data_IF_304691021305
#
_entry.id   IF_304691021305
#
_cell.length_a   1.000
_cell.length_b   1.000
_cell.length_c   1.000
_cell.angle_alpha   90.00
_cell.angle_beta   90.00
_cell.angle_gamma   90.00
#
_symmetry.space_group_name_H-M   'P 1'
#
loop_
_entity.id
_entity.type
_entity.pdbx_description
1 polymer ?
#
# COMPACT_ATOMS: atom_id res chain seq x y z
N UNK A 1 -4.67 14.23 10.77
CA UNK A 1 -5.82 14.82 11.09
C UNK A 1 -6.60 13.80 10.98
N UNK A 2 -7.15 14.02 8.81
CA UNK A 2 -8.56 13.19 8.49
C UNK A 2 -7.84 11.90 8.55
N UNK A 3 -6.52 11.46 8.43
CA UNK A 3 -5.96 10.12 7.90
C UNK A 3 -5.93 9.06 9.59
N UNK A 4 -5.62 10.52 10.77
CA UNK A 4 -5.53 9.64 12.17
C UNK A 4 -7.22 9.03 12.34
N UNK A 5 -8.09 9.93 12.21
CA UNK A 5 -9.64 9.96 12.69
C UNK A 5 -10.56 9.24 11.63
N UNK A 6 -9.51 8.60 10.84
CA UNK A 6 -10.22 7.37 9.50
C UNK A 6 -9.77 6.13 10.42
N UNK A 7 -8.42 6.19 10.86
CA UNK A 7 -7.79 5.14 11.60
C UNK A 7 -8.32 4.62 12.90
N UNK A 8 -8.85 5.79 13.11
CA UNK A 8 -9.85 6.01 14.70
C UNK A 8 -11.24 4.83 14.75
N UNK A 9 -11.83 5.48 13.20
CA UNK A 9 -13.06 5.07 13.11
C UNK A 9 -13.41 3.94 12.83
N UNK A 10 -12.06 2.88 11.88
CA UNK A 10 -12.17 1.97 11.58
C UNK A 10 -11.75 0.78 12.36
N UNK A 11 -10.81 1.11 13.09
CA UNK A 11 -10.98 0.34 14.44
C UNK A 11 -11.86 -0.12 15.40
N UNK A 12 -12.74 1.62 15.60
CA UNK A 12 -13.40 1.27 16.23
C UNK A 12 -15.13 0.52 15.80
N UNK A 13 -14.83 0.26 14.67
CA UNK A 13 -16.04 -0.88 13.73
C UNK A 13 -15.00 -2.21 13.89
N UNK A 14 -14.33 -2.67 14.90
CA UNK A 14 -13.54 -3.69 14.77
C UNK A 14 -13.07 -4.69 13.50
N UNK A 15 -12.37 -3.82 12.30
CA UNK A 15 -11.95 -4.58 11.45
C UNK A 15 -10.67 -5.29 11.39
N UNK A 16 -10.27 -6.54 11.29
CA UNK A 16 -9.03 -7.33 11.40
C UNK A 16 -7.86 -6.43 10.74
N UNK A 17 -7.98 -5.12 9.90
CA UNK A 17 -6.64 -4.71 9.59
C UNK A 17 -6.94 -3.97 7.71
N UNK A 18 -6.22 -3.29 7.58
CA UNK A 18 -6.22 -2.04 6.98
C UNK A 18 -5.16 -2.04 5.40
N UNK A 19 -5.63 -1.82 4.25
CA UNK A 19 -4.91 -2.14 2.85
C UNK A 19 -5.51 -0.20 2.56
N UNK A 20 -4.29 0.33 2.43
CA UNK A 20 -3.77 1.90 2.07
C UNK A 20 -3.07 2.08 0.50
N UNK A 21 -2.97 2.97 0.34
CA UNK A 21 -2.45 3.18 -0.91
C UNK A 21 -3.46 2.27 -2.35
N UNK A 22 -2.82 2.38 -2.87
CA UNK A 22 -3.05 1.85 -4.62
C UNK A 22 -4.56 2.79 -5.21
N UNK A 23 -5.01 2.43 -6.48
CA UNK A 23 -5.98 2.94 -6.67
C UNK A 23 -7.14 3.85 -6.09
N UNK A 24 -7.51 3.23 -5.31
CA UNK A 24 -8.37 3.87 -4.34
C UNK A 24 -8.03 4.79 -3.40
N UNK A 25 -6.55 4.70 -2.78
CA UNK A 25 -6.16 5.99 -1.80
C UNK A 25 -5.28 6.83 -2.82
N UNK A 26 -5.84 6.80 -4.19
CA UNK A 26 -5.10 7.93 -4.84
C UNK A 26 -3.25 7.91 -4.97
N UNK A 27 -2.70 6.76 -4.87
CA UNK A 27 -1.48 6.45 -4.98
C UNK A 27 -0.81 7.11 -6.06
N UNK A 28 -1.06 7.51 -7.22
CA UNK A 28 -0.92 7.70 -8.50
C UNK A 28 -0.51 9.22 -8.41
N UNK A 29 -1.17 9.75 -7.57
CA UNK A 29 -0.89 11.43 -7.73
C UNK A 29 0.00 11.60 -6.63
N UNK A 30 0.06 11.11 -5.97
CA UNK A 30 1.62 11.21 -4.80
C UNK A 30 2.80 11.10 -5.21
N UNK A 31 3.64 11.89 -4.94
CA UNK A 31 5.04 11.33 -5.35
C UNK A 31 5.35 10.49 -3.85
N UNK A 32 6.32 9.93 -4.22
CA UNK A 32 7.27 8.62 -3.82
C UNK A 32 7.45 9.27 -2.09
N UNK A 33 7.95 10.46 -1.77
CA UNK A 33 7.56 10.89 -0.31
C UNK A 33 6.36 11.00 0.60
N UNK A 34 5.48 11.72 -0.67
CA UNK A 34 4.26 11.63 0.20
C UNK A 34 3.51 10.75 0.42
N UNK A 35 3.77 9.73 -0.65
CA UNK A 35 3.19 7.88 -0.48
C UNK A 35 3.68 7.33 0.83
N UNK A 36 5.25 7.47 1.17
CA UNK A 36 5.45 6.63 2.28
C UNK A 36 5.16 7.86 3.45
N UNK A 37 5.12 9.20 3.84
CA UNK A 37 4.89 9.87 4.88
C UNK A 37 3.00 8.90 5.07
N UNK A 38 2.16 9.21 4.44
CA UNK A 38 0.95 8.14 4.25
C UNK A 38 1.03 6.83 5.13
N UNK A 39 2.25 6.32 4.33
CA UNK A 39 2.35 5.11 5.26
C UNK A 39 2.76 4.96 6.43
N UNK A 40 3.53 5.96 7.02
CA UNK A 40 4.35 6.10 8.29
C UNK A 40 3.05 6.65 9.52
N UNK A 41 2.16 7.62 8.59
CA UNK A 41 1.37 8.00 9.49
C UNK A 41 0.37 6.80 10.00
N UNK A 42 -0.09 6.30 9.12
CA UNK A 42 -1.44 4.92 9.30
C UNK A 42 -0.43 4.38 10.38
N UNK A 43 1.13 3.61 9.79
CA UNK A 43 1.09 2.29 10.83
C UNK A 43 1.72 2.83 11.99
N UNK A 44 1.57 3.92 12.43
CA UNK A 44 2.29 5.01 13.40
C UNK A 44 1.14 4.88 14.70
N UNK A 45 0.12 4.93 14.03
CA UNK A 45 -1.29 5.23 14.84
C UNK A 45 -1.62 3.47 15.20
N UNK A 46 -2.36 2.78 14.40
CA UNK A 46 -3.06 1.85 14.31
C UNK A 46 -1.86 0.16 14.89
N UNK A 47 -2.62 -0.68 15.59
CA UNK A 47 -1.71 -1.76 15.84
C UNK A 47 -2.12 -2.98 14.89
N UNK A 48 -3.26 -3.02 14.15
CA UNK A 48 -3.92 -3.83 13.60
C UNK A 48 -2.92 -3.75 11.99
N UNK A 49 -2.72 -4.81 11.45
CA UNK A 49 -1.72 -5.27 10.45
C UNK A 49 -2.50 -4.44 8.88
N UNK A 50 -1.72 -3.77 8.50
CA UNK A 50 -1.25 -3.02 7.36
C UNK A 50 -0.62 -3.42 6.32
N UNK A 51 -1.57 -3.75 5.01
CA UNK A 51 -1.20 -3.52 3.99
C UNK A 51 -0.87 -2.53 2.94
N UNK A 52 0.17 -2.08 2.22
CA UNK A 52 0.47 -1.28 1.49
C UNK A 52 0.56 -1.34 -0.11
N UNK A 53 -0.26 -1.34 -0.70
CA UNK A 53 -0.50 -0.77 -2.89
C UNK A 53 0.77 -0.57 -3.20
N UNK A 54 1.54 -1.34 -3.34
CA UNK A 54 2.62 -0.83 -4.10
C UNK A 54 2.87 -1.15 -5.85
N UNK A 55 1.85 -1.16 -6.30
CA UNK A 55 1.95 -1.61 -8.02
C UNK A 55 2.22 -0.09 -8.59
N UNK A 56 3.52 -0.63 -9.58
CA UNK A 56 3.68 0.72 -10.04
C UNK A 56 4.24 0.43 -11.48
N UNK A 57 4.18 1.32 -12.38
CA UNK A 57 4.43 0.89 -13.67
C UNK A 57 5.81 0.47 -14.42
N UNK A 58 6.83 0.87 -12.81
CA UNK A 58 8.23 -0.28 -12.57
C UNK A 58 8.79 -0.78 -11.70
N UNK A 59 9.67 -1.78 -11.89
CA UNK A 59 10.21 -2.61 -10.23
C UNK A 59 10.87 -1.41 -9.35
N UNK A 60 11.48 -0.98 -9.89
CA UNK A 60 12.33 0.10 -8.83
C UNK A 60 11.71 1.05 -8.25
N UNK A 61 10.02 1.18 -8.32
CA UNK A 61 9.71 2.41 -7.68
C UNK A 61 8.81 1.32 -6.43
N UNK A 62 8.62 0.18 -7.37
CA UNK A 62 7.55 -1.05 -6.35
C UNK A 62 8.45 -1.22 -5.60
N UNK A 63 9.85 -1.64 -5.50
CA UNK A 63 10.80 -2.29 -4.71
C UNK A 63 11.44 -0.98 -3.57
N UNK A 64 11.36 0.25 -3.88
CA UNK A 64 11.67 1.46 -3.17
C UNK A 64 10.32 1.43 -2.05
N UNK A 65 9.27 1.81 -2.55
CA UNK A 65 8.10 1.77 -1.60
C UNK A 65 7.75 0.29 -1.27
N UNK A 66 7.94 -0.97 -1.54
CA UNK A 66 7.73 -1.88 -0.33
C UNK A 66 8.67 -2.02 0.37
N UNK A 67 9.86 -1.64 0.31
CA UNK A 67 10.93 -1.77 1.34
C UNK A 67 10.96 -1.15 1.96
N UNK A 68 10.63 0.33 1.83
CA UNK A 68 10.39 1.24 2.98
C UNK A 68 8.99 1.31 3.98
N UNK A 69 8.10 0.93 3.05
CA UNK A 69 6.76 0.35 3.83
C UNK A 69 7.02 -1.18 4.84
N UNK A 70 7.35 -1.90 4.46
CA UNK A 70 8.17 -2.97 5.14
C UNK A 70 9.13 -2.64 6.52
N UNK A 71 10.17 -1.41 6.68
CA UNK A 71 10.91 -0.83 7.61
C UNK A 71 10.11 -0.32 8.39
N UNK A 72 8.99 0.76 7.69
CA UNK A 72 8.45 1.42 8.80
C UNK A 72 7.33 0.88 9.73
N UNK A 73 6.53 -0.50 9.65
CA UNK A 73 6.50 -1.59 10.14
C UNK A 73 4.99 -2.23 9.17
N UNK A 74 4.70 -1.87 8.25
CA UNK A 74 3.52 -2.98 7.58
C UNK A 74 3.92 -4.22 7.65
N UNK A 75 2.36 -5.02 7.80
CA UNK A 75 2.55 -6.31 7.25
C UNK A 75 2.54 -7.15 5.92
N UNK A 76 2.44 -6.57 5.07
CA UNK A 76 2.71 -6.81 3.62
C UNK A 76 2.68 -5.73 2.49
N UNK A 77 2.85 -6.26 1.59
CA UNK A 77 2.25 -5.43 0.27
C UNK A 77 1.33 -6.18 -0.85
N UNK A 78 0.35 -5.20 -1.15
CA UNK A 78 -0.82 -5.43 -2.42
C UNK A 78 -0.14 -5.06 -3.71
N UNK A 79 -0.05 -6.65 -4.78
CA UNK A 79 0.61 -5.72 -6.26
C UNK A 79 -0.31 -6.37 -7.10
N UNK A 80 -0.99 -5.56 -8.12
CA UNK A 80 -1.49 -5.63 -9.49
C UNK A 80 -0.64 -5.98 -10.51
N UNK A 81 -0.71 -6.82 -11.23
CA UNK A 81 -0.58 -6.90 -12.61
C UNK A 81 -0.95 -5.59 -13.50
N UNK A 82 -0.17 -5.06 -14.51
CA UNK A 82 0.16 -4.59 -15.59
C UNK A 82 -1.81 -4.85 -16.54
N UNK A 83 -2.87 -3.71 -16.69
CA UNK A 83 -3.66 -4.29 -17.69
C UNK A 83 -2.90 -4.89 -18.94
N UNK A 84 -1.38 -4.62 -19.63
CA UNK A 84 -1.38 -5.42 -20.68
C UNK A 84 -1.47 -7.28 -20.87
N UNK A 85 -1.14 -7.60 -19.27
CA UNK A 85 -1.15 -8.87 -19.69
C UNK A 85 -2.26 -9.88 -19.99
N UNK A 86 -2.50 -10.82 -20.65
CA UNK A 86 -3.36 -11.53 -21.25
C UNK A 86 -3.12 -12.98 -21.38
N UNK A 87 -1.67 -13.91 -21.31
CA UNK A 87 -1.85 -14.91 -21.39
C UNK A 87 -1.23 -15.78 -19.59
N UNK A 88 -1.76 -16.80 -19.29
CA UNK A 88 -1.01 -17.21 -18.09
C UNK A 88 0.30 -16.62 -17.90
N UNK A 89 1.35 -17.36 -18.30
CA UNK A 89 2.61 -17.51 -18.88
C UNK A 89 2.97 -15.69 -18.82
N UNK A 90 2.21 -14.54 -19.30
CA UNK A 90 2.79 -13.66 -19.04
C UNK A 90 2.58 -13.00 -17.52
N UNK A 91 1.47 -13.48 -17.23
CA UNK A 91 0.94 -13.04 -15.53
C UNK A 91 2.01 -13.87 -14.86
N UNK A 92 2.28 -15.42 -14.71
CA UNK A 92 3.17 -15.98 -13.94
C UNK A 92 4.57 -15.39 -13.89
N UNK A 93 5.26 -14.98 -15.01
CA UNK A 93 6.53 -14.23 -15.00
C UNK A 93 6.59 -12.83 -14.74
N UNK A 94 5.00 -12.30 -14.43
CA UNK A 94 5.18 -11.07 -14.13
C UNK A 94 5.48 -10.88 -12.77
N UNK A 95 4.83 -12.06 -11.50
CA UNK A 95 4.91 -11.81 -10.15
C UNK A 95 6.02 -13.08 -9.69
#
# INVERSE_FOLDING_TARGET
ESLDSMVDFYEGCGVDGMTILGIMGEAPKLDAGESLDVVKRIVARTRLPVIVGVSAPGFAAMRSLARASMEVGAQGVMIAPPPALRTDDQIVTYF
#
